data_IF_096136115578
#
_entry.id   IF_096136115578
#
_cell.length_a   1.000
_cell.length_b   1.000
_cell.length_c   1.000
_cell.angle_alpha   90.00
_cell.angle_beta   90.00
_cell.angle_gamma   90.00
#
_symmetry.space_group_name_H-M   'P 1'
#
loop_
_entity.id
_entity.type
_entity.pdbx_description
1 polymer ?
#
# COMPACT_ATOMS: atom_id res chain seq x y z
N UNK A 1 34.47 17.93 -58.26
CA UNK A 1 35.26 17.58 -56.82
C UNK A 1 34.05 16.56 -55.85
N UNK A 2 34.57 15.72 -55.71
CA UNK A 2 33.34 14.31 -54.98
C UNK A 2 33.63 14.33 -53.69
N UNK A 3 32.72 15.07 -52.90
CA UNK A 3 32.91 14.73 -51.09
C UNK A 3 32.39 13.53 -50.92
N UNK A 4 33.25 12.20 -50.64
CA UNK A 4 32.79 11.06 -50.13
C UNK A 4 32.81 11.33 -48.56
N UNK A 5 31.56 11.23 -48.06
CA UNK A 5 31.08 11.20 -46.70
C UNK A 5 31.45 10.22 -46.75
N UNK A 6 32.16 9.72 -45.54
CA UNK A 6 32.58 8.05 -44.65
C UNK A 6 31.84 8.73 -43.62
N UNK A 7 30.56 7.15 -43.64
CA UNK A 7 29.53 6.60 -42.71
C UNK A 7 30.45 6.01 -41.93
N UNK A 8 30.63 6.54 -40.44
CA UNK A 8 30.94 6.44 -39.54
C UNK A 8 30.43 5.18 -38.70
N UNK A 9 30.90 3.90 -38.16
CA UNK A 9 29.92 2.73 -37.95
C UNK A 9 29.83 3.32 -36.24
N UNK A 10 30.41 4.22 -35.83
CA UNK A 10 30.21 4.48 -34.00
C UNK A 10 28.64 4.89 -33.97
N UNK A 11 27.77 5.49 -34.42
CA UNK A 11 26.60 6.15 -34.29
C UNK A 11 25.97 4.77 -33.48
N UNK A 12 25.66 3.70 -34.65
CA UNK A 12 25.02 2.54 -34.11
C UNK A 12 25.29 1.65 -32.67
N UNK A 13 26.41 2.07 -32.15
CA UNK A 13 26.92 1.29 -31.36
C UNK A 13 26.28 2.01 -30.04
N UNK A 14 26.33 3.75 -29.71
CA UNK A 14 25.95 4.08 -29.00
C UNK A 14 24.28 4.23 -28.60
N UNK A 15 23.96 3.66 -29.70
CA UNK A 15 22.27 3.46 -29.57
C UNK A 15 22.03 2.48 -28.63
N UNK A 16 22.74 1.54 -28.76
CA UNK A 16 22.28 0.17 -28.29
C UNK A 16 22.66 0.19 -26.42
N UNK A 17 23.55 0.99 -26.59
CA UNK A 17 23.61 1.19 -25.17
C UNK A 17 22.96 2.25 -24.16
N UNK A 18 22.17 3.05 -25.07
CA UNK A 18 21.00 3.94 -24.57
C UNK A 18 19.61 2.93 -24.09
N UNK A 19 19.64 2.14 -24.86
CA UNK A 19 18.53 1.20 -25.19
C UNK A 19 18.37 0.20 -23.59
N UNK A 20 19.76 -0.40 -23.30
CA UNK A 20 19.95 -1.15 -22.41
C UNK A 20 20.05 -0.48 -20.96
N UNK A 21 20.17 0.75 -21.02
CA UNK A 21 20.34 1.91 -19.13
C UNK A 21 18.76 1.89 -19.03
N UNK A 22 17.33 2.22 -20.32
CA UNK A 22 16.75 2.60 -19.59
C UNK A 22 15.54 1.97 -19.40
N UNK A 23 16.04 0.83 -19.04
CA UNK A 23 15.35 -0.51 -18.66
C UNK A 23 15.60 -0.46 -17.26
N UNK A 24 16.29 0.08 -16.53
CA UNK A 24 16.25 0.23 -14.90
C UNK A 24 15.24 0.79 -14.17
N UNK A 25 14.04 -0.32 -14.46
CA UNK A 25 13.04 -1.13 -13.72
C UNK A 25 12.66 0.18 -12.16
N UNK A 26 12.32 0.95 -12.57
CA UNK A 26 10.92 1.67 -11.53
C UNK A 26 10.48 0.50 -11.13
N UNK A 27 11.16 0.46 -9.84
CA UNK A 27 10.12 -0.68 -8.49
C UNK A 27 9.17 0.20 -8.02
N UNK A 28 8.22 0.81 -8.96
CA UNK A 28 6.98 1.01 -7.72
C UNK A 28 6.38 -0.11 -7.12
N UNK A 29 6.62 0.09 -5.79
CA UNK A 29 6.51 -0.29 -4.75
C UNK A 29 5.23 0.48 -4.52
N UNK A 30 4.30 -0.91 -4.79
CA UNK A 30 2.90 -0.31 -3.87
C UNK A 30 2.63 -0.47 -2.84
N UNK A 31 2.77 0.91 -2.01
CA UNK A 31 2.51 0.89 -0.51
C UNK A 31 0.38 0.56 -0.76
N UNK A 32 0.65 -0.26 0.16
CA UNK A 32 -0.81 -0.63 0.46
C UNK A 32 -1.18 0.28 1.15
N UNK A 33 -2.48 1.09 0.58
CA UNK A 33 -3.06 1.75 1.76
C UNK A 33 -3.43 1.31 3.08
N UNK A 34 -3.57 2.57 3.94
CA UNK A 34 -3.46 2.00 5.62
C UNK A 34 -4.49 2.90 5.30
N UNK A 35 -6.00 2.33 5.74
CA UNK A 35 -7.15 3.41 6.00
C UNK A 35 -7.49 3.05 7.82
N UNK A 36 -7.41 4.51 8.08
CA UNK A 36 -7.92 4.20 9.75
C UNK A 36 -8.85 4.72 9.80
N UNK A 37 -10.00 3.38 10.72
CA UNK A 37 -11.52 3.62 10.60
C UNK A 37 -11.22 3.96 12.44
N UNK A 38 -11.70 4.99 12.94
CA UNK A 38 -12.32 5.68 14.10
C UNK A 38 -13.21 4.25 14.61
N UNK A 39 -13.49 3.92 16.38
CA UNK A 39 -14.13 2.91 16.47
C UNK A 39 -14.89 3.28 17.80
N UNK A 40 -16.37 3.12 17.77
CA UNK A 40 -16.94 3.24 19.30
C UNK A 40 -17.21 1.38 19.58
N UNK A 41 -17.21 1.52 21.14
CA UNK A 41 -17.40 0.22 21.63
C UNK A 41 -19.00 -0.18 21.84
N UNK A 42 -19.70 -0.76 21.22
CA UNK A 42 -21.03 -1.09 21.57
C UNK A 42 -21.10 -1.18 23.13
N UNK A 43 -20.78 -2.20 23.53
CA UNK A 43 -20.04 -2.25 25.27
C UNK A 43 -19.33 -1.09 26.13
N UNK A 44 -19.06 -0.37 26.34
CA UNK A 44 -18.15 0.81 26.76
C UNK A 44 -17.21 -0.19 27.77
N UNK A 45 -17.39 -1.22 28.32
CA UNK A 45 -16.57 -1.98 29.16
C UNK A 45 -15.71 -2.86 28.72
N UNK A 46 -16.31 -3.22 27.70
CA UNK A 46 -15.94 -4.84 27.15
C UNK A 46 -15.10 -4.17 25.67
N UNK A 47 -13.86 -5.23 25.51
CA UNK A 47 -12.84 -4.90 24.51
C UNK A 47 -13.72 -5.24 22.85
N UNK A 48 -13.39 -4.58 22.16
CA UNK A 48 -13.90 -5.06 20.71
C UNK A 48 -13.51 -6.33 20.32
N UNK A 49 -14.63 -7.25 20.02
CA UNK A 49 -14.54 -8.86 19.00
C UNK A 49 -13.74 -9.23 17.73
N UNK A 50 -12.92 -9.73 17.86
CA UNK A 50 -13.08 -10.12 16.09
C UNK A 50 -14.39 -10.04 15.26
N UNK A 51 -15.35 -10.69 15.79
CA UNK A 51 -16.78 -10.78 15.41
C UNK A 51 -17.08 -9.06 14.77
N UNK A 52 -17.14 -8.12 15.51
CA UNK A 52 -17.58 -7.06 15.91
C UNK A 52 -16.96 -6.16 14.60
N UNK A 53 -15.34 -6.46 14.34
CA UNK A 53 -14.42 -5.99 13.79
C UNK A 53 -15.01 -6.06 12.32
N UNK A 54 -15.31 -7.40 11.91
CA UNK A 54 -15.18 -8.13 11.02
C UNK A 54 -16.84 -7.42 10.60
N UNK A 55 -17.80 -7.27 11.16
CA UNK A 55 -19.22 -6.93 11.12
C UNK A 55 -18.85 -5.11 10.28
N UNK A 56 -18.24 -4.53 11.45
CA UNK A 56 -17.84 -3.14 11.01
C UNK A 56 -16.99 -3.00 9.94
N UNK A 57 -16.10 -3.63 9.31
CA UNK A 57 -15.61 -3.55 7.85
C UNK A 57 -16.53 -3.89 6.73
N UNK A 58 -17.50 -4.88 6.65
CA UNK A 58 -18.46 -4.97 6.01
C UNK A 58 -19.46 -4.37 6.04
N UNK A 59 -19.66 -2.96 7.32
CA UNK A 59 -20.43 -2.57 6.28
C UNK A 59 -19.67 -1.26 5.76
N UNK A 60 -19.09 -1.05 5.76
CA UNK A 60 -18.21 0.06 5.32
C UNK A 60 -18.02 0.03 3.65
N UNK A 61 -17.18 -1.25 3.87
CA UNK A 61 -16.27 -1.87 2.68
C UNK A 61 -16.70 -2.89 1.80
N UNK A 62 -16.81 -3.07 0.63
CA UNK A 62 -17.02 -4.57 0.01
C UNK A 62 -15.97 -4.91 -0.46
N UNK A 63 -16.01 -6.37 0.13
CA UNK A 63 -14.91 -7.91 -0.24
C UNK A 63 -14.58 -8.50 0.92
N UNK A 64 -13.32 -9.05 1.28
CA UNK A 64 -13.61 -10.24 1.95
C UNK A 64 -12.28 -9.79 3.06
N UNK A 65 -12.58 -10.13 4.12
CA UNK A 65 -11.25 -9.64 5.31
C UNK A 65 -11.11 -11.56 5.03
N UNK A 66 -9.94 -11.11 4.99
CA UNK A 66 -9.19 -12.40 4.49
C UNK A 66 -7.98 -12.44 6.28
N UNK A 67 -7.96 -11.74 7.01
CA UNK A 67 -7.16 -12.01 8.43
C UNK A 67 -7.49 -10.69 9.32
N UNK A 68 -7.44 -11.01 10.85
CA UNK A 68 -7.59 -9.98 11.98
C UNK A 68 -6.29 -9.95 12.91
N UNK A 69 -5.56 -8.87 12.76
CA UNK A 69 -4.45 -9.68 14.14
C UNK A 69 -5.08 -8.37 15.05
N UNK A 70 -5.33 -8.65 16.48
CA UNK A 70 -5.56 -7.78 17.35
C UNK A 70 -3.90 -7.47 17.69
N UNK A 71 -3.70 -6.15 18.07
CA UNK A 71 -2.54 -5.28 18.13
C UNK A 71 -2.85 -4.60 19.14
N UNK A 72 -3.16 -4.38 20.18
CA UNK A 72 -3.75 -4.32 21.33
C UNK A 72 -2.25 -3.27 22.15
N UNK A 73 -2.15 -2.38 22.90
CA UNK A 73 -1.41 -1.65 23.56
C UNK A 73 -1.86 -1.46 24.70
N UNK A 74 -1.58 -0.88 25.76
CA UNK A 74 -1.77 -0.02 26.97
C UNK A 74 -2.84 1.31 26.31
N UNK A 75 -2.18 1.80 25.35
CA UNK A 75 -2.40 2.51 24.95
C UNK A 75 -3.82 2.52 24.05
N UNK A 76 -3.76 1.52 22.98
CA UNK A 76 -4.65 1.11 22.33
C UNK A 76 -5.41 -0.20 21.99
N UNK A 77 -6.02 -0.51 23.33
CA UNK A 77 -6.70 -1.73 23.72
C UNK A 77 -7.63 -2.25 22.93
N UNK A 78 -8.37 -1.34 22.04
CA UNK A 78 -8.84 -2.05 20.52
C UNK A 78 -8.02 -2.06 18.99
N UNK A 79 -7.36 -1.63 19.59
CA UNK A 79 -6.36 -1.60 17.90
C UNK A 79 -6.25 -3.13 17.52
N UNK A 80 -6.86 -2.98 15.81
CA UNK A 80 -6.32 -4.44 14.93
C UNK A 80 -6.11 -3.96 13.62
N UNK A 81 -5.68 -4.81 13.03
CA UNK A 81 -4.94 -4.55 11.85
C UNK A 81 -5.68 -5.93 11.21
N UNK A 82 -6.29 -5.23 9.84
CA UNK A 82 -7.07 -6.32 9.27
C UNK A 82 -6.46 -6.14 7.75
N UNK A 83 -6.45 -7.43 7.09
CA UNK A 83 -6.06 -7.69 5.90
C UNK A 83 -7.51 -8.01 4.92
N UNK A 84 -7.42 -6.89 4.16
CA UNK A 84 -8.95 -7.13 3.09
C UNK A 84 -8.51 -7.28 2.04
N UNK A 85 -8.86 -7.91 1.40
CA UNK A 85 -8.93 -8.12 0.08
C UNK A 85 -10.43 -7.27 -0.64
N UNK A 86 -10.81 -6.13 -1.37
CA UNK A 86 -11.06 -5.77 -2.40
C UNK A 86 -11.99 -6.82 -3.44
N UNK A 87 -13.47 -6.43 -3.67
CA UNK A 87 -13.83 -7.72 -4.98
C UNK A 87 -13.19 -6.98 -5.47
N UNK A 88 -12.68 -5.82 -6.37
CA UNK A 88 -12.16 -5.31 -7.53
C UNK A 88 -10.17 -6.16 -7.53
N UNK A 89 -9.76 -7.09 -6.50
CA UNK A 89 -8.85 -7.84 -6.09
C UNK A 89 -7.64 -6.51 -5.40
N UNK A 90 -7.97 -5.28 -5.45
CA UNK A 90 -7.22 -4.65 -4.22
C UNK A 90 -6.91 -5.08 -3.18
N UNK A 91 -5.40 -5.50 -2.69
CA UNK A 91 -5.46 -5.89 -0.92
C UNK A 91 -4.50 -4.53 -0.04
N UNK A 92 -5.66 -4.19 0.71
CA UNK A 92 -5.79 -3.31 1.77
C UNK A 92 -5.20 -3.93 3.09
N UNK A 93 -4.28 -2.82 3.96
CA UNK A 93 -4.05 -3.15 5.33
C UNK A 93 -5.07 -1.73 6.05
N UNK A 94 -6.09 -2.19 6.58
CA UNK A 94 -6.27 -1.38 7.24
C UNK A 94 -6.85 -1.60 9.21
N UNK A 95 -6.26 -0.52 9.46
CA UNK A 95 -5.84 -0.02 10.89
C UNK A 95 -7.58 0.59 11.59
N UNK A 96 -7.53 -0.48 12.95
CA UNK A 96 -9.23 -0.41 13.14
C UNK A 96 -8.55 -0.18 14.77
N UNK A 97 -9.25 1.17 15.44
CA UNK A 97 -9.47 1.66 16.77
C UNK A 97 -7.85 1.89 16.97
N UNK A 98 -7.28 1.89 16.13
CA UNK A 98 -5.69 2.44 16.45
C UNK A 98 -5.35 3.74 16.92
N UNK A 99 -4.71 4.75 17.54
CA UNK A 99 -4.44 5.85 17.22
C UNK A 99 -3.38 5.85 15.96
N UNK A 100 -3.50 7.24 15.11
CA UNK A 100 -3.10 7.69 13.82
C UNK A 100 -1.72 8.10 14.39
N UNK A 101 -0.42 7.32 14.70
CA UNK A 101 0.49 8.79 14.51
C UNK A 101 0.64 9.22 13.16
N UNK A 102 0.28 10.07 12.63
CA UNK A 102 0.09 11.17 11.61
C UNK A 102 1.49 11.06 11.51
N UNK A 103 2.31 10.11 10.93
CA UNK A 103 3.62 10.31 10.48
C UNK A 103 3.45 11.09 9.17
N UNK A 104 3.78 12.28 9.47
CA UNK A 104 4.24 13.21 9.07
C UNK A 104 4.62 12.71 7.14
N UNK A 105 4.29 12.54 5.99
CA UNK A 105 4.80 12.59 4.94
C UNK A 105 5.90 13.69 4.43
N UNK A 106 6.93 13.60 5.14
CA UNK A 106 8.22 14.47 5.19
C UNK A 106 8.36 14.25 4.36
N UNK A 107 8.14 14.41 3.00
CA UNK A 107 8.74 14.08 1.87
C UNK A 107 10.22 15.04 2.08
N UNK A 108 11.18 14.55 2.17
CA UNK A 108 12.57 14.79 1.61
C UNK A 108 13.42 14.72 0.70
#
# INVERSE_FOLDING_TARGET
MRITLRKHPLIKSLLFIFIMGMCSLTSISAQAEVISIPIKRTIPTQPITKLEVIAMVKTILNGRVLSIKKQSSYTNPDCHHVKFLEDQGEFQMIKLGCYVETIAQTEK
#
